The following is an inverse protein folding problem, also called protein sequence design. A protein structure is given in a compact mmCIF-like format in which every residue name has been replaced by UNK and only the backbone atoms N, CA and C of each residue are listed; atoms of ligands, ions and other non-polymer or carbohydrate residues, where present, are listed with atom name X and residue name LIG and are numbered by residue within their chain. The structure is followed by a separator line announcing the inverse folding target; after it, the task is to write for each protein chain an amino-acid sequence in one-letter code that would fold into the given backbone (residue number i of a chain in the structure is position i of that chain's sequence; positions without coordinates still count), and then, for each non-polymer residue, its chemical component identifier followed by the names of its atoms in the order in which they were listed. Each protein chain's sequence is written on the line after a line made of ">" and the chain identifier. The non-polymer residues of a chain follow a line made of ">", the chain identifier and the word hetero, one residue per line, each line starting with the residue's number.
data_IF_356897239328
#
_entry.id   IF_356897239328
#
_cell.length_a   1.000
_cell.length_b   1.000
_cell.length_c   1.000
_cell.angle_alpha   90.00
_cell.angle_beta   90.00
_cell.angle_gamma   90.00
#
_symmetry.space_group_name_H-M   'P 1'
#
loop_
_entity.id
_entity.type
_entity.pdbx_description
1 polymer ?
#
# COMPACT_ATOMS: atom_id res chain seq x y z
N UNK A 1 27.30 30.37 3.23
CA UNK A 1 25.75 30.20 3.74
C UNK A 1 25.73 28.66 4.44
N UNK A 2 25.77 28.56 5.73
CA UNK A 2 25.24 28.22 7.05
C UNK A 2 23.85 28.06 7.05
N UNK A 3 22.86 26.75 6.82
CA UNK A 3 21.55 26.51 6.80
C UNK A 3 21.41 26.08 8.30
N UNK A 4 20.84 27.24 9.06
CA UNK A 4 20.61 26.57 10.03
C UNK A 4 19.44 25.66 10.26
N UNK A 5 19.69 24.22 10.95
CA UNK A 5 19.65 23.09 10.50
C UNK A 5 18.31 22.35 11.81
N UNK A 6 17.92 23.80 12.72
CA UNK A 6 17.13 23.53 13.72
C UNK A 6 15.41 23.85 13.47
N UNK A 7 14.79 23.29 12.36
CA UNK A 7 13.32 23.13 12.41
C UNK A 7 12.87 22.37 13.32
N UNK A 8 12.42 22.66 14.65
CA UNK A 8 11.61 21.71 15.47
C UNK A 8 10.55 21.94 15.69
N UNK A 9 9.51 21.11 14.70
CA UNK A 9 7.78 21.23 14.95
C UNK A 9 7.55 20.94 16.04
N UNK A 10 6.33 21.61 16.97
CA UNK A 10 6.15 21.39 18.65
C UNK A 10 5.66 19.48 18.14
N UNK A 11 6.06 19.29 19.15
CA UNK A 11 5.10 17.71 19.21
C UNK A 11 3.88 17.61 19.65
N UNK A 12 3.01 18.88 20.47
CA UNK A 12 2.03 18.98 20.74
C UNK A 12 0.71 18.57 19.75
N UNK A 13 1.17 18.86 18.50
CA UNK A 13 0.33 18.36 17.30
C UNK A 13 0.17 17.27 17.02
N UNK A 14 1.72 16.08 17.03
CA UNK A 14 1.60 14.52 16.81
C UNK A 14 0.86 14.14 18.56
N UNK A 15 0.68 14.78 19.42
CA UNK A 15 0.61 13.77 20.30
C UNK A 15 -0.96 13.99 20.12
N UNK A 16 -1.22 15.48 19.98
CA UNK A 16 -2.71 15.74 19.68
C UNK A 16 -3.27 14.27 18.57
N UNK A 17 -2.75 14.10 17.48
CA UNK A 17 -2.44 13.37 16.14
C UNK A 17 -3.03 12.34 16.87
N UNK A 18 -1.96 11.54 17.66
CA UNK A 18 -1.92 10.05 18.33
C UNK A 18 -3.30 9.50 18.89
N UNK A 19 -3.31 10.91 20.27
CA UNK A 19 -4.43 10.18 21.19
C UNK A 19 -5.92 10.45 20.20
N UNK A 20 -6.24 11.38 19.14
CA UNK A 20 -7.66 10.98 17.92
C UNK A 20 -7.89 9.90 17.63
N UNK A 21 -6.61 9.73 17.11
CA UNK A 21 -6.46 8.20 16.07
C UNK A 21 -5.78 6.62 16.95
N UNK A 22 -6.18 6.78 17.83
CA UNK A 22 -5.73 5.53 18.81
C UNK A 22 -4.44 5.32 18.82
N UNK A 23 -3.55 5.89 18.18
CA UNK A 23 -2.76 5.40 18.03
C UNK A 23 -2.03 5.13 19.58
N UNK A 24 -1.36 3.65 19.97
CA UNK A 24 -1.35 2.88 21.27
C UNK A 24 0.03 4.51 21.55
N UNK A 25 0.16 4.45 22.60
CA UNK A 25 1.01 4.79 23.36
C UNK A 25 2.28 4.10 23.59
N UNK A 26 3.68 4.25 22.90
CA UNK A 26 4.45 3.37 22.96
C UNK A 26 5.19 3.81 22.06
N UNK A 27 7.04 3.67 22.12
CA UNK A 27 7.50 3.79 21.45
C UNK A 27 7.84 2.57 20.71
N UNK A 28 6.98 2.85 19.79
CA UNK A 28 7.10 1.92 18.64
C UNK A 28 8.84 2.44 17.13
N UNK A 29 9.34 1.45 17.42
CA UNK A 29 10.77 1.87 16.61
C UNK A 29 10.61 1.99 15.18
N UNK A 30 10.75 2.96 14.36
CA UNK A 30 10.95 3.20 12.72
C UNK A 30 10.58 1.79 12.07
N UNK A 31 11.17 0.85 12.96
CA UNK A 31 11.04 -0.68 12.05
C UNK A 31 9.89 -1.65 12.27
N UNK A 32 9.06 -1.46 13.22
CA UNK A 32 7.89 -1.65 13.71
C UNK A 32 6.84 -0.54 13.05
N UNK A 33 6.79 0.56 12.64
CA UNK A 33 6.14 1.33 11.55
C UNK A 33 6.05 1.11 10.61
N UNK A 34 4.64 0.85 9.93
CA UNK A 34 4.42 0.54 8.46
C UNK A 34 3.37 1.45 7.85
N UNK A 35 3.25 1.32 6.60
CA UNK A 35 2.51 1.98 5.84
C UNK A 35 2.58 0.75 4.43
N UNK A 36 1.60 0.75 3.88
CA UNK A 36 0.51 0.60 3.02
C UNK A 36 -0.77 0.99 2.13
N UNK A 37 0.18 1.18 0.94
CA UNK A 37 -0.74 1.77 -0.35
C UNK A 37 -0.95 1.23 -1.39
N UNK A 38 -2.31 1.46 -2.39
CA UNK A 38 -2.63 0.53 -3.24
C UNK A 38 -2.83 1.79 -4.53
N UNK A 39 -1.44 0.89 -5.97
CA UNK A 39 -1.96 1.96 -7.26
C UNK A 39 -2.93 1.16 -7.84
N UNK A 40 -3.30 1.52 -8.97
CA UNK A 40 -3.62 1.41 -10.25
C UNK A 40 -2.68 0.97 -11.55
N UNK A 41 -2.47 0.22 -12.08
CA UNK A 41 -1.46 -0.20 -13.12
C UNK A 41 -2.45 -0.49 -14.50
N UNK A 42 -2.45 0.36 -15.61
CA UNK A 42 -3.04 0.33 -16.77
C UNK A 42 -2.12 -0.39 -17.96
N UNK A 43 -1.81 -1.39 -17.60
CA UNK A 43 -0.64 -2.10 -18.44
C UNK A 43 -0.24 -1.68 -20.22
N UNK A 44 -2.01 -1.96 -20.47
CA UNK A 44 -2.00 -1.93 -22.02
C UNK A 44 -2.55 -0.39 -22.36
N UNK A 45 -2.43 0.15 -21.63
CA UNK A 45 -2.50 1.80 -21.96
C UNK A 45 -1.18 2.32 -22.86
N UNK A 46 -1.49 2.79 -23.97
CA UNK A 46 -0.57 3.77 -24.92
C UNK A 46 0.08 4.81 -24.63
N UNK A 47 1.03 5.67 -24.16
CA UNK A 47 1.25 6.77 -24.07
C UNK A 47 0.41 7.66 -24.96
N UNK A 48 -0.34 9.28 -24.32
CA UNK A 48 -1.06 9.78 -24.83
C UNK A 48 -0.41 10.89 -25.81
N UNK A 49 0.87 10.43 -26.30
CA UNK A 49 1.58 11.64 -26.56
C UNK A 49 2.83 10.93 -26.86
N UNK A 50 2.41 9.47 -27.74
CA UNK A 50 3.30 9.03 -28.50
C UNK A 50 3.34 9.36 -30.04
N UNK A 51 4.16 9.59 -30.92
CA UNK A 51 4.35 9.31 -32.31
C UNK A 51 3.24 8.39 -33.01
N UNK A 52 2.77 7.62 -32.22
CA UNK A 52 1.79 6.74 -33.22
C UNK A 52 0.85 7.14 -33.79
N UNK A 53 0.63 6.80 -35.15
CA UNK A 53 0.00 8.21 -36.00
C UNK A 53 -1.26 8.72 -35.29
N UNK A 54 -1.34 9.77 -35.74
CA UNK A 54 -2.81 10.61 -35.31
C UNK A 54 -3.52 9.73 -36.22
N UNK A 55 -3.77 8.53 -36.75
CA UNK A 55 -4.34 8.27 -37.44
C UNK A 55 -5.12 6.53 -36.75
N UNK A 56 -4.19 6.54 -35.48
CA UNK A 56 -5.03 5.74 -34.94
C UNK A 56 -5.86 5.86 -33.64
N UNK A 57 -5.83 7.25 -33.55
CA UNK A 57 -6.69 7.51 -32.33
C UNK A 57 -8.31 8.27 -33.11
N UNK A 58 -7.87 8.27 -34.80
CA UNK A 58 -8.73 8.89 -35.21
C UNK A 58 -9.43 7.71 -36.22
N UNK A 59 -9.09 6.06 -35.89
CA UNK A 59 -9.58 4.62 -36.21
C UNK A 59 -11.31 4.76 -35.58
N UNK A 60 -12.46 4.89 -36.99
CA UNK A 60 -13.64 4.20 -35.94
C UNK A 60 -13.72 3.27 -35.38
N UNK A 61 -13.99 3.50 -33.88
CA UNK A 61 -13.80 2.21 -32.80
C UNK A 61 -12.64 1.83 -31.94
N UNK A 62 -12.38 2.73 -32.59
CA UNK A 62 -11.03 2.87 -31.14
C UNK A 62 -11.30 3.22 -29.32
N UNK A 63 -11.26 1.93 -28.98
CA UNK A 63 -11.21 1.81 -27.52
C UNK A 63 -9.88 1.40 -26.65
N UNK A 64 -9.00 2.21 -26.27
CA UNK A 64 -8.30 1.99 -25.29
C UNK A 64 -8.52 1.05 -24.15
N UNK A 65 -7.25 -0.34 -24.53
CA UNK A 65 -7.54 -0.96 -23.52
C UNK A 65 -7.20 -0.92 -22.25
N UNK A 66 -7.88 -0.84 -21.33
CA UNK A 66 -8.66 -0.40 -19.78
C UNK A 66 -7.96 -1.91 -19.08
N UNK A 67 -6.96 -2.52 -19.89
CA UNK A 67 -6.66 -3.84 -18.89
C UNK A 67 -5.95 -2.94 -17.50
N UNK A 68 -6.24 -3.42 -16.33
CA UNK A 68 -5.66 -2.77 -15.26
C UNK A 68 -5.44 -4.29 -14.20
N UNK A 69 -4.27 -3.70 -13.59
CA UNK A 69 -4.37 -4.69 -12.06
C UNK A 69 -3.99 -3.51 -11.09
N UNK A 70 -4.18 -4.36 -9.61
CA UNK A 70 -4.38 -3.49 -9.06
C UNK A 70 -2.60 -3.62 -8.00
N UNK A 71 -2.09 -2.97 -7.74
CA UNK A 71 -0.80 -2.95 -7.61
C UNK A 71 -0.79 -2.54 -5.59
N UNK A 72 -0.27 -3.41 -4.70
CA UNK A 72 -0.45 -2.92 -3.24
C UNK A 72 0.93 -3.32 -2.74
N UNK A 73 1.98 -2.41 -2.02
CA UNK A 73 3.20 -1.82 -1.85
C UNK A 73 2.93 -2.02 0.30
N UNK A 74 3.87 -2.24 0.71
CA UNK A 74 4.05 -2.52 1.83
C UNK A 74 5.62 -2.65 2.56
N UNK A 75 5.89 -1.41 3.64
CA UNK A 75 7.15 -1.34 4.02
C UNK A 75 7.41 -0.88 4.84
N UNK A 76 8.26 -1.09 5.74
CA UNK A 76 8.46 -0.34 7.53
C UNK A 76 9.18 1.29 7.27
N UNK A 77 8.90 1.91 7.74
CA UNK A 77 9.65 3.40 7.92
C UNK A 77 11.01 3.20 8.03
N UNK A 78 11.35 2.09 8.27
CA UNK A 78 12.82 2.63 8.14
C UNK A 78 13.29 1.72 6.96
N UNK A 79 12.61 0.98 6.02
CA UNK A 79 12.59 0.72 4.23
C UNK A 79 13.69 -0.22 4.29
N UNK A 80 13.96 -0.97 5.27
CA UNK A 80 14.61 -2.33 5.76
C UNK A 80 13.65 -3.80 5.31
N UNK A 81 12.28 -3.57 5.92
CA UNK A 81 11.42 -4.52 5.73
C UNK A 81 10.58 -4.23 4.61
N UNK A 82 10.62 -4.61 3.50
CA UNK A 82 9.52 -4.42 2.53
C UNK A 82 8.92 -6.31 2.25
N UNK A 83 7.62 -6.29 1.93
CA UNK A 83 6.80 -7.02 1.59
C UNK A 83 6.53 -7.24 0.03
N UNK A 84 6.54 -8.44 -0.29
CA UNK A 84 6.11 -8.86 -1.47
C UNK A 84 4.86 -7.98 -2.10
N UNK A 85 4.76 -7.67 -3.44
CA UNK A 85 3.72 -7.08 -3.93
C UNK A 85 2.69 -7.81 -4.10
N UNK A 86 1.23 -7.09 -3.47
CA UNK A 86 -0.25 -7.79 -3.66
C UNK A 86 -0.49 -7.39 -5.20
N UNK A 87 -0.59 -8.36 -6.10
CA UNK A 87 -0.94 -8.39 -7.63
C UNK A 87 -2.44 -8.54 -7.85
N UNK A 88 -3.57 -7.70 -7.68
CA UNK A 88 -5.02 -7.80 -8.31
C UNK A 88 -5.39 -7.92 -9.39
N UNK A 89 -5.24 -9.02 -10.72
CA UNK A 89 -6.18 -8.88 -11.62
C UNK A 89 -7.30 -9.39 -11.83
N UNK A 90 -7.81 -9.45 -13.06
CA UNK A 90 -9.42 -9.66 -13.57
C UNK A 90 -9.45 -11.39 -13.64
N UNK A 91 -8.70 -12.14 -13.79
CA UNK A 91 -8.75 -13.86 -14.26
C UNK A 91 -7.58 -14.13 -13.10
N UNK A 92 -8.38 -15.46 -12.45
CA UNK A 92 -7.73 -16.35 -11.42
C UNK A 92 -6.07 -17.05 -12.22
N UNK A 93 -6.12 -16.75 -13.21
CA UNK A 93 -5.04 -17.61 -14.50
C UNK A 93 -5.06 -16.98 -15.59
N UNK A 94 -4.32 -15.37 -15.60
CA UNK A 94 -4.50 -14.61 -16.67
C UNK A 94 -3.55 -15.89 -17.88
N UNK A 95 -4.00 -15.68 -19.15
CA UNK A 95 -3.65 -16.07 -20.30
C UNK A 95 -2.18 -16.28 -20.40
N UNK A 96 -1.80 -15.08 -20.63
CA UNK A 96 -0.47 -14.69 -20.42
C UNK A 96 0.39 -15.79 -19.64
N UNK A 97 -0.15 -16.20 -18.95
CA UNK A 97 0.67 -17.69 -17.47
C UNK A 97 0.06 -18.45 -17.39
N UNK A 98 -0.58 -18.93 -18.73
CA UNK A 98 -0.69 -19.92 -19.19
C UNK A 98 0.02 -21.41 -18.23
N UNK A 99 1.25 -21.24 -18.90
CA UNK A 99 2.56 -22.46 -18.73
C UNK A 99 3.43 -21.69 -17.45
N UNK A 100 2.88 -20.43 -16.63
CA UNK A 100 3.31 -20.26 -15.40
C UNK A 100 3.24 -20.98 -13.89
N UNK A 101 4.08 -21.48 -12.93
CA UNK A 101 3.40 -21.69 -11.99
C UNK A 101 3.43 -20.10 -11.04
N UNK A 102 2.10 -19.79 -11.11
CA UNK A 102 1.83 -18.69 -10.29
C UNK A 102 2.34 -18.55 -9.18
N UNK A 103 2.58 -19.64 -7.99
CA UNK A 103 3.05 -19.68 -7.14
C UNK A 103 4.27 -19.36 -6.84
N UNK A 104 5.37 -19.39 -7.61
CA UNK A 104 6.82 -19.22 -7.66
C UNK A 104 7.18 -17.56 -8.35
N UNK A 105 5.86 -17.14 -8.79
CA UNK A 105 6.27 -15.47 -8.75
C UNK A 105 6.26 -14.59 -7.28
N UNK A 106 7.38 -13.90 -7.84
CA UNK A 106 7.61 -13.31 -6.11
C UNK A 106 7.12 -12.40 -5.71
N UNK A 107 5.37 -12.26 -6.11
CA UNK A 107 4.64 -11.48 -5.41
C UNK A 107 3.15 -12.45 -5.01
N UNK A 108 2.22 -11.82 -4.63
CA UNK A 108 0.79 -12.46 -4.20
C UNK A 108 -0.02 -11.84 -5.01
N UNK A 109 -0.34 -13.11 -6.34
CA UNK A 109 -1.53 -12.72 -7.02
C UNK A 109 -2.70 -13.18 -6.63
N UNK A 110 -3.52 -12.34 -6.79
CA UNK A 110 -5.02 -12.79 -6.18
C UNK A 110 -6.09 -12.20 -7.74
N UNK A 111 -6.95 -12.40 -7.45
CA UNK A 111 -8.44 -12.04 -8.66
C UNK A 111 -9.56 -11.62 -8.27
N UNK A 112 -10.22 -10.76 -9.04
CA UNK A 112 -11.25 -9.81 -8.71
C UNK A 112 -12.16 -10.18 -10.00
N UNK A 113 -12.61 -10.92 -10.26
CA UNK A 113 -13.61 -10.54 -11.31
C UNK A 113 -14.72 -9.55 -11.14
N UNK A 114 -15.60 -9.88 -10.43
CA UNK A 114 -16.45 -8.43 -10.22
C UNK A 114 -16.45 -7.15 -10.20
N UNK A 115 -15.62 -6.67 -9.53
CA UNK A 115 -14.97 -5.79 -9.31
C UNK A 115 -13.60 -4.83 -10.26
N UNK A 116 -13.69 -5.48 -11.55
CA UNK A 116 -12.52 -5.10 -12.60
C UNK A 116 -11.17 -4.57 -11.84
N UNK A 117 -10.48 -5.99 -11.05
CA UNK A 117 -9.14 -6.07 -10.57
C UNK A 117 -9.42 -4.67 -9.51
N UNK A 118 -10.09 -4.82 -9.01
CA UNK A 118 -10.09 -3.52 -7.50
C UNK A 118 -9.70 -4.26 -6.17
N UNK A 119 -9.07 -3.39 -5.18
CA UNK A 119 -9.33 -4.05 -3.60
C UNK A 119 -10.39 -3.73 -3.02
N UNK A 120 -10.84 -5.00 -2.51
CA UNK A 120 -11.68 -5.07 -1.83
C UNK A 120 -11.30 -5.53 0.03
N UNK A 121 -12.65 -5.62 0.87
CA UNK A 121 -12.25 -5.38 2.23
C UNK A 121 -11.90 -7.32 2.36
N UNK A 122 -12.38 -8.08 1.95
CA UNK A 122 -12.07 -9.69 2.51
C UNK A 122 -10.42 -9.65 1.79
N UNK A 123 -10.33 -9.12 0.30
CA UNK A 123 -9.12 -9.48 0.05
C UNK A 123 -7.77 -8.58 1.12
N UNK A 124 -8.01 -7.24 1.43
CA UNK A 124 -7.07 -7.04 2.27
C UNK A 124 -6.85 -7.62 3.56
N UNK A 125 -7.88 -8.05 4.04
CA UNK A 125 -8.39 -8.86 5.23
C UNK A 125 -7.11 -10.03 4.97
N UNK A 126 -7.81 -10.65 3.99
CA UNK A 126 -6.34 -12.02 3.74
C UNK A 126 -4.71 -11.87 3.88
N UNK A 127 -4.85 -10.56 3.44
CA UNK A 127 -3.40 -10.09 2.85
C UNK A 127 -2.93 -10.10 4.58
N UNK A 128 -3.59 -9.27 5.49
CA UNK A 128 -3.42 -9.04 6.43
C UNK A 128 -3.02 -10.05 7.04
N UNK A 129 -4.14 -10.67 7.38
CA UNK A 129 -3.82 -12.26 8.33
C UNK A 129 -2.46 -13.05 7.19
N UNK A 130 -2.81 -13.47 6.41
CA UNK A 130 -1.74 -14.47 5.98
C UNK A 130 -0.36 -14.24 5.04
N UNK A 131 0.05 -12.79 5.18
CA UNK A 131 1.44 -12.26 4.95
C UNK A 131 1.60 -11.34 5.75
N UNK A 132 0.53 -10.10 5.82
CA UNK A 132 1.15 -8.82 6.66
C UNK A 132 1.93 -9.51 8.17
N UNK A 133 0.90 -10.23 8.88
CA UNK A 133 1.12 -9.96 10.29
C UNK A 133 2.39 -11.49 10.65
N UNK A 134 1.93 -12.29 9.51
CA UNK A 134 3.22 -13.21 9.42
C UNK A 134 4.69 -13.15 9.03
N UNK A 135 4.63 -12.36 8.46
CA UNK A 135 5.85 -11.36 7.78
C UNK A 135 6.59 -10.72 9.03
N UNK A 136 5.93 -9.89 9.56
CA UNK A 136 6.10 -8.70 10.32
C UNK A 136 6.83 -9.25 11.72
N UNK A 137 6.09 -10.41 12.12
CA UNK A 137 6.25 -11.14 13.63
C UNK A 137 7.52 -12.29 12.64
N UNK A 138 8.00 -12.87 12.00
CA UNK A 138 9.18 -12.81 11.36
C UNK A 138 10.24 -12.17 11.74
N UNK A 139 9.94 -10.95 11.00
CA UNK A 139 10.90 -9.85 10.76
C UNK A 139 11.82 -9.16 12.01
N UNK A 140 10.36 -8.98 13.40
CA UNK A 140 10.83 -8.39 14.36
C UNK A 140 11.65 -9.80 15.13
N UNK A 141 10.96 -10.92 14.63
CA UNK A 141 12.21 -11.89 15.69
C UNK A 141 13.56 -12.17 15.32
N UNK A 142 13.54 -12.25 14.14
CA UNK A 142 15.14 -11.65 13.24
C UNK A 142 15.87 -10.92 13.74
N UNK A 143 15.11 -9.60 13.86
CA UNK A 143 15.87 -8.70 14.23
C UNK A 143 15.50 -8.11 16.06
N UNK A 144 15.36 -9.27 17.11
CA UNK A 144 15.35 -9.05 18.47
C UNK A 144 14.19 -8.05 18.75
N UNK A 145 13.05 -8.06 17.96
CA UNK A 145 12.16 -6.40 18.43
C UNK A 145 11.13 -7.24 18.96
N UNK A 146 10.28 -6.42 19.93
CA UNK A 146 9.36 -6.96 20.32
C UNK A 146 8.14 -7.24 19.43
N UNK A 147 6.87 -8.36 19.20
CA UNK A 147 6.25 -8.70 18.58
C UNK A 147 4.91 -7.81 18.51
N UNK A 148 5.35 -6.32 18.12
CA UNK A 148 4.05 -5.76 17.99
C UNK A 148 4.78 -4.88 16.84
N UNK A 149 3.46 -4.16 15.99
CA UNK A 149 3.79 -3.62 14.66
C UNK A 149 1.97 -2.53 14.44
N UNK A 150 2.21 -1.58 14.01
CA UNK A 150 1.48 -0.46 13.33
C UNK A 150 1.53 -0.45 12.16
N UNK A 151 0.70 -0.85 11.21
CA UNK A 151 0.01 -0.89 10.07
C UNK A 151 -0.63 0.76 9.48
N UNK A 152 -0.38 1.76 9.23
CA UNK A 152 -1.23 2.85 8.80
C UNK A 152 -1.45 2.29 7.28
N UNK A 153 -2.53 3.30 7.07
CA UNK A 153 -3.52 2.88 5.71
C UNK A 153 -4.74 3.79 5.91
N UNK A 154 -5.06 4.00 4.43
CA UNK A 154 -5.70 5.33 4.19
C UNK A 154 -7.33 4.79 4.62
N UNK A 155 -8.51 5.77 5.12
CA UNK A 155 -9.93 5.51 5.07
C UNK A 155 -10.99 5.09 3.71
N UNK A 156 -10.00 3.91 3.11
CA UNK A 156 -10.63 3.66 2.10
C UNK A 156 -11.78 2.87 2.27
N UNK A 157 -13.30 2.54 1.58
CA UNK A 157 -14.09 1.65 1.75
C UNK A 157 -13.52 0.04 1.56
N UNK A 158 -12.60 -0.32 0.81
CA UNK A 158 -11.65 -1.57 1.07
C UNK A 158 -11.38 -1.96 1.75
N UNK A 159 -11.38 -0.97 2.64
CA UNK A 159 -10.45 -1.65 4.04
C UNK A 159 -11.50 -2.04 4.92
N UNK A 160 -11.56 -3.25 5.74
CA UNK A 160 -12.30 -3.72 6.70
C UNK A 160 -12.39 -2.63 8.26
N UNK A 161 -12.89 -2.62 9.22
CA UNK A 161 -12.96 -2.24 10.35
C UNK A 161 -11.83 -2.58 11.13
N UNK A 162 -10.70 -1.54 11.79
CA UNK A 162 -9.42 -1.61 12.48
C UNK A 162 -9.64 -2.82 13.69
N UNK A 163 -11.09 -3.37 13.82
CA UNK A 163 -11.11 -4.55 14.31
C UNK A 163 -10.61 -5.75 13.87
N UNK A 164 -11.11 -5.86 13.19
CA UNK A 164 -10.67 -7.08 12.39
C UNK A 164 -9.16 -7.12 11.64
N UNK A 165 -8.50 -6.01 11.98
CA UNK A 165 -7.34 -5.94 11.13
C UNK A 165 -6.33 -6.42 12.59
N UNK A 166 -6.46 -7.06 13.60
CA UNK A 166 -5.48 -7.29 14.34
C UNK A 166 -4.66 -8.62 14.77
N UNK A 167 -3.46 -9.26 15.04
CA UNK A 167 -2.80 -10.06 15.28
C UNK A 167 -2.20 -9.96 16.60
N UNK A 168 -2.58 -10.55 17.49
CA UNK A 168 -1.96 -10.03 19.02
C UNK A 168 -1.83 -8.56 18.70
N UNK A 169 -0.55 -7.71 19.38
CA UNK A 169 0.56 -6.71 19.44
C UNK A 169 0.46 -5.67 17.37
N UNK A 170 0.12 -6.59 16.93
CA UNK A 170 0.04 -6.26 15.07
C UNK A 170 -1.36 -5.66 14.75
N UNK A 171 -1.21 -4.39 14.45
CA UNK A 171 -2.73 -3.60 14.39
C UNK A 171 -3.07 -2.69 13.05
N UNK A 172 -3.72 -2.42 12.16
CA UNK A 172 -3.92 -1.64 11.37
C UNK A 172 -4.54 -0.23 12.09
N UNK A 173 -3.89 0.84 11.54
CA UNK A 173 -4.63 1.98 12.45
C UNK A 173 -5.28 3.10 11.27
N UNK A 174 -6.19 3.31 10.77
CA UNK A 174 -6.79 4.36 9.81
C UNK A 174 -6.27 5.86 9.98
N UNK A 175 -5.57 6.52 9.09
CA UNK A 175 -5.60 8.02 8.58
C UNK A 175 -7.12 8.39 8.58
N UNK A 176 -7.36 9.61 8.86
CA UNK A 176 -8.33 10.50 9.01
C UNK A 176 -8.69 10.45 7.56
N UNK A 177 -10.09 11.10 6.82
CA UNK A 177 -10.00 11.39 5.61
C UNK A 177 -9.56 12.99 5.13
N UNK A 178 -8.57 12.33 4.46
CA UNK A 178 -7.62 13.78 3.51
C UNK A 178 -6.38 13.57 3.82
N UNK A 179 -5.65 13.15 4.54
CA UNK A 179 -4.36 12.69 5.00
C UNK A 179 -3.50 12.08 3.38
N UNK A 180 -3.21 12.17 2.18
CA UNK A 180 -2.30 11.22 1.02
C UNK A 180 -0.67 11.09 1.67
N UNK A 181 -0.49 11.30 2.38
CA UNK A 181 0.65 11.79 3.10
C UNK A 181 1.44 10.65 2.75
N UNK A 182 2.25 10.05 2.40
CA UNK A 182 3.12 9.12 1.78
C UNK A 182 4.83 9.47 2.91
N UNK A 183 3.79 8.98 4.44
CA UNK A 183 5.17 8.73 5.54
C UNK A 183 6.56 7.84 4.82
N UNK A 184 7.42 8.94 4.13
CA UNK A 184 8.65 7.96 4.37
C UNK A 184 9.81 9.01 4.92
N UNK A 185 10.88 8.29 6.12
CA UNK A 185 11.55 8.60 7.26
C UNK A 185 12.44 9.92 6.98
N UNK A 186 12.16 10.50 5.51
CA UNK A 186 13.48 11.63 5.33
C UNK A 186 12.59 13.09 5.15
N UNK A 187 11.28 13.54 5.64
CA UNK A 187 10.63 14.79 5.63
C UNK A 187 9.11 14.64 5.02
N UNK A 188 7.90 15.64 5.85
CA UNK A 188 6.76 15.49 5.77
C UNK A 188 6.65 16.23 4.28
N UNK A 189 6.66 16.01 2.95
CA UNK A 189 6.78 16.59 1.75
C UNK A 189 4.72 16.51 1.64
N UNK A 190 4.33 17.65 1.67
CA UNK A 190 3.12 17.69 1.32
C UNK A 190 2.64 17.52 0.45
N UNK A 191 2.40 16.82 -0.91
CA UNK A 191 1.81 17.26 -2.25
C UNK A 191 0.87 17.30 -2.11
N UNK A 192 -0.17 18.44 -2.18
CA UNK A 192 -1.40 19.06 -2.73
C UNK A 192 -1.39 18.63 -3.83
N UNK A 193 -2.72 17.70 -4.29
CA UNK A 193 -2.75 17.58 -6.20
C UNK A 193 -4.17 19.13 -5.97
N UNK A 194 -3.73 19.95 -6.31
CA UNK A 194 -4.90 20.73 -6.98
C UNK A 194 -5.56 20.27 -8.02
#
# INVERSE_FOLDING_TARGET
>A
MNGDASFSASIGWLDRWKKRHGVPEGNYSPQQNYDADETGLNFRALPKKSLASQDEKSAPGYKMSKDRVTLMACSNAFGNHKLPLMVIGKSAKPRDFKNVNMKSLPVNYRSQKKKKAWMNAMLFKEWFHDQFAPAVKKFNKENDLPQRAILLIDNAPSHPGTEELSSGEIKAIFFTAKCYTLTTAYGSVCFAKT
#
